data_IF_918627685660
#
_entry.id   IF_918627685660
#
_cell.length_a   1.000
_cell.length_b   1.000
_cell.length_c   1.000
_cell.angle_alpha   90.00
_cell.angle_beta   90.00
_cell.angle_gamma   90.00
#
_symmetry.space_group_name_H-M   'P 1'
#
loop_
_entity.id
_entity.type
_entity.pdbx_description
1 polymer ?
#
# COMPACT_ATOMS: atom_id res chain seq x y z
N UNK A 1 22.21 18.38 -7.27
CA UNK A 1 22.12 18.52 -5.77
C UNK A 1 21.31 17.71 -5.05
N UNK A 2 21.76 16.53 -4.19
CA UNK A 2 20.62 16.06 -3.42
C UNK A 2 19.76 16.95 -2.29
N UNK A 3 18.48 17.06 -2.20
CA UNK A 3 17.55 17.93 -1.85
C UNK A 3 16.55 17.33 -1.49
N UNK A 4 15.88 17.17 -0.13
CA UNK A 4 14.64 16.55 0.45
C UNK A 4 13.50 16.95 -0.03
N UNK A 5 13.24 17.92 -0.96
CA UNK A 5 11.80 18.28 -1.58
C UNK A 5 12.36 17.05 -3.03
N UNK A 6 13.10 17.11 -3.67
CA UNK A 6 13.80 16.34 -4.87
C UNK A 6 13.30 14.84 -4.54
N UNK A 7 13.30 14.27 -3.35
CA UNK A 7 13.65 12.86 -3.06
C UNK A 7 12.24 12.57 -2.83
N UNK A 8 11.58 13.77 -2.26
CA UNK A 8 9.92 13.45 -1.53
C UNK A 8 8.99 13.35 -2.93
N UNK A 9 9.50 14.61 -4.06
CA UNK A 9 8.66 14.38 -5.36
C UNK A 9 9.09 12.83 -5.91
N UNK A 10 10.24 12.18 -6.22
CA UNK A 10 10.67 11.22 -6.84
C UNK A 10 9.81 9.84 -5.76
N UNK A 11 9.42 10.26 -4.66
CA UNK A 11 8.63 8.70 -3.79
C UNK A 11 7.00 9.52 -4.20
N UNK A 12 7.07 10.66 -4.19
CA UNK A 12 5.57 10.83 -4.44
C UNK A 12 5.08 10.40 -6.28
N UNK A 13 5.86 10.42 -7.07
CA UNK A 13 5.84 9.55 -8.56
C UNK A 13 5.77 8.62 -8.18
N UNK A 14 6.75 7.67 -7.52
CA UNK A 14 6.56 6.08 -7.28
C UNK A 14 5.26 5.62 -6.76
N UNK A 15 5.17 6.48 -5.93
CA UNK A 15 3.29 6.10 -5.14
C UNK A 15 2.37 6.14 -6.39
N UNK A 16 2.43 7.21 -6.98
CA UNK A 16 1.32 7.50 -8.13
C UNK A 16 1.24 6.27 -8.65
N UNK A 17 2.39 5.52 -9.29
CA UNK A 17 2.57 4.26 -9.80
C UNK A 17 2.01 3.70 -9.51
N UNK A 18 2.60 3.33 -8.32
CA UNK A 18 2.04 2.17 -7.73
C UNK A 18 0.69 2.30 -7.30
N UNK A 19 -0.27 3.52 -6.85
CA UNK A 19 -1.73 3.40 -6.61
C UNK A 19 -2.30 3.00 -7.76
N UNK A 20 -1.89 3.85 -8.89
CA UNK A 20 -2.57 3.08 -10.34
C UNK A 20 -2.32 1.41 -10.34
N UNK A 21 -1.50 0.75 -10.75
CA UNK A 21 -1.22 -0.18 -10.76
C UNK A 21 -1.44 -1.20 -9.96
N UNK A 22 -1.95 -0.60 -8.66
CA UNK A 22 -3.23 -1.07 -7.46
C UNK A 22 -4.25 -1.07 -7.56
N UNK A 23 -4.64 0.00 -7.83
CA UNK A 23 -6.05 -0.15 -8.43
C UNK A 23 -6.43 -0.96 -9.68
N UNK A 24 -5.64 -0.63 -11.04
CA UNK A 24 -5.73 -1.85 -11.45
C UNK A 24 -5.72 -3.70 -11.09
N UNK A 25 -4.72 -3.64 -10.45
CA UNK A 25 -4.47 -5.32 -9.64
C UNK A 25 -6.25 -5.15 -8.66
N UNK A 26 -6.60 -4.44 -8.37
CA UNK A 26 -7.82 -4.73 -7.47
C UNK A 26 -8.91 -4.80 -8.65
N UNK A 27 -9.20 -3.90 -9.32
CA UNK A 27 -10.26 -3.90 -10.27
C UNK A 27 -9.99 -5.30 -11.29
N UNK A 28 -9.10 -5.93 -11.46
CA UNK A 28 -8.73 -7.13 -12.15
C UNK A 28 -8.80 -8.26 -11.45
N UNK A 29 -8.77 -8.30 -9.85
CA UNK A 29 -8.14 -9.48 -9.52
C UNK A 29 -9.26 -9.49 -8.26
N UNK A 30 -10.14 -8.57 -7.95
CA UNK A 30 -10.90 -8.78 -6.88
C UNK A 30 -12.43 -8.60 -7.37
N UNK A 31 -13.15 -9.82 -7.45
CA UNK A 31 -14.54 -9.98 -7.31
C UNK A 31 -15.45 -8.69 -6.02
N UNK A 32 -15.96 -7.84 -6.22
CA UNK A 32 -16.91 -7.62 -5.46
C UNK A 32 -17.41 -8.46 -4.36
N UNK A 33 -18.13 -9.51 -4.74
CA UNK A 33 -19.25 -10.69 -3.82
C UNK A 33 -17.47 -11.11 -3.10
N UNK A 34 -16.58 -11.61 -3.22
CA UNK A 34 -15.12 -11.95 -2.79
C UNK A 34 -15.09 -11.11 -1.71
N UNK A 35 -14.89 -9.77 -2.07
CA UNK A 35 -14.26 -9.01 -0.88
C UNK A 35 -15.28 -8.76 0.15
N UNK A 36 -16.51 -8.61 -0.43
CA UNK A 36 -18.01 -8.89 0.60
C UNK A 36 -17.68 -10.04 1.55
N UNK A 37 -17.80 -11.05 1.03
CA UNK A 37 -17.23 -12.52 1.32
C UNK A 37 -16.25 -12.84 2.11
N UNK A 38 -15.16 -12.05 2.22
CA UNK A 38 -13.70 -11.87 2.78
C UNK A 38 -14.19 -10.99 4.40
N UNK A 39 -14.66 -10.20 3.85
CA UNK A 39 -14.83 -8.96 5.64
C UNK A 39 -15.80 -9.57 5.92
N UNK A 40 -17.20 -9.98 5.73
CA UNK A 40 -18.20 -10.97 6.23
C UNK A 40 -17.64 -12.25 7.23
N UNK A 41 -17.07 -12.92 6.35
CA UNK A 41 -16.07 -13.70 7.09
C UNK A 41 -14.96 -13.33 8.30
N UNK A 42 -14.82 -12.53 7.87
CA UNK A 42 -13.59 -11.89 8.84
C UNK A 42 -14.47 -11.55 10.13
N UNK A 43 -15.72 -10.68 9.87
CA UNK A 43 -16.44 -10.08 11.38
C UNK A 43 -17.14 -10.83 11.78
N UNK A 44 -17.79 -11.70 11.14
CA UNK A 44 -17.96 -13.14 12.04
C UNK A 44 -16.65 -13.83 13.01
N UNK A 45 -16.20 -14.11 12.42
CA UNK A 45 -14.98 -14.52 13.32
C UNK A 45 -14.21 -13.96 14.16
N UNK A 46 -14.40 -12.70 13.95
CA UNK A 46 -13.67 -12.04 14.94
C UNK A 46 -15.02 -11.85 16.34
N UNK A 47 -15.71 -11.28 16.03
CA UNK A 47 -17.22 -11.27 17.04
C UNK A 47 -17.75 -12.67 17.63
N UNK A 48 -17.49 -13.54 16.72
CA UNK A 48 -17.91 -15.18 17.29
C UNK A 48 -16.60 -15.55 18.69
N UNK A 49 -15.18 -15.67 18.32
CA UNK A 49 -14.09 -15.12 19.00
C UNK A 49 -14.04 -14.55 20.45
N UNK A 50 -14.68 -13.59 20.36
CA UNK A 50 -15.19 -12.75 21.85
C UNK A 50 -16.55 -12.84 22.02
N UNK A 51 -17.14 -13.88 21.40
CA UNK A 51 -19.10 -14.42 22.18
C UNK A 51 -19.81 -13.27 22.44
N UNK A 52 -19.83 -12.68 21.22
CA UNK A 52 -20.59 -11.57 20.57
C UNK A 52 -22.20 -12.60 20.37
N UNK A 53 -23.59 -11.80 20.89
CA UNK A 53 -24.66 -12.76 20.18
C UNK A 53 -24.82 -12.63 18.76
N UNK A 54 -25.36 -14.01 18.41
CA UNK A 54 -25.55 -14.07 17.06
C UNK A 54 -26.05 -12.91 16.21
N UNK A 55 -27.37 -11.84 16.94
CA UNK A 55 -28.22 -11.57 16.13
C UNK A 55 -27.59 -9.96 16.08
N UNK A 56 -26.62 -9.97 16.90
CA UNK A 56 -25.58 -8.61 17.14
C UNK A 56 -24.81 -8.78 15.89
N UNK A 57 -24.06 -9.51 15.61
CA UNK A 57 -23.04 -10.47 14.52
C UNK A 57 -23.81 -9.79 13.44
N UNK A 58 -24.97 -10.76 13.32
CA UNK A 58 -25.77 -10.36 11.60
C UNK A 58 -26.10 -8.69 11.24
N UNK A 59 -26.67 -8.01 12.23
CA UNK A 59 -26.76 -6.46 12.78
C UNK A 59 -25.40 -5.76 11.97
N UNK A 60 -24.40 -6.27 12.76
CA UNK A 60 -22.93 -5.38 12.49
C UNK A 60 -22.62 -5.72 10.91
N UNK A 61 -22.69 -7.22 10.18
CA UNK A 61 -22.35 -7.67 9.26
C UNK A 61 -22.91 -6.74 8.09
N UNK A 62 -24.20 -6.49 8.61
CA UNK A 62 -25.03 -5.51 7.58
C UNK A 62 -24.55 -4.55 7.17
N UNK A 63 -24.22 -3.66 8.16
CA UNK A 63 -23.89 -2.36 8.35
C UNK A 63 -22.38 -2.10 7.67
N UNK A 64 -21.53 -3.18 7.62
CA UNK A 64 -20.19 -3.31 7.27
C UNK A 64 -20.46 -3.39 6.07
N UNK A 65 -21.32 -4.31 5.18
CA UNK A 65 -20.98 -4.92 3.85
C UNK A 65 -21.74 -3.53 3.18
N UNK A 66 -23.02 -3.01 3.75
CA UNK A 66 -23.12 -1.51 3.22
C UNK A 66 -22.36 -0.57 2.63
N UNK A 67 -21.88 -0.26 3.60
CA UNK A 67 -20.28 0.55 3.61
C UNK A 67 -19.34 0.15 2.63
N UNK A 68 -19.03 -1.49 2.48
CA UNK A 68 -18.19 -1.49 1.64
C UNK A 68 -18.46 -1.31 0.01
N UNK A 69 -19.92 -1.55 0.16
CA UNK A 69 -20.17 -1.46 -1.61
C UNK A 69 -20.16 0.24 -1.73
N UNK A 70 -20.35 0.99 -1.06
CA UNK A 70 -19.80 2.74 -1.76
C UNK A 70 -18.30 2.46 -1.46
N UNK A 71 -17.29 2.36 -0.59
CA UNK A 71 -16.29 2.19 -0.53
C UNK A 71 -15.74 1.64 -1.99
N UNK A 72 -16.16 0.56 -2.25
CA UNK A 72 -15.36 -0.33 -4.03
C UNK A 72 -15.74 1.04 -4.72
N UNK A 73 -16.40 1.78 -5.05
CA UNK A 73 -16.78 2.96 -5.79
C UNK A 73 -15.57 3.62 -5.62
N UNK A 74 -15.09 4.15 -5.01
CA UNK A 74 -14.00 4.86 -4.65
C UNK A 74 -12.58 4.40 -4.25
N UNK A 75 -12.60 3.09 -4.06
CA UNK A 75 -11.27 2.42 -3.54
C UNK A 75 -9.90 3.01 -5.02
N UNK A 76 -10.60 2.56 -6.01
CA UNK A 76 -9.05 2.58 -7.40
C UNK A 76 -8.68 4.01 -7.02
N UNK A 77 -9.37 5.28 -6.58
CA UNK A 77 -8.84 6.39 -6.49
C UNK A 77 -8.36 6.75 -4.94
N UNK A 78 -8.83 6.17 -4.26
CA UNK A 78 -8.01 6.04 -2.53
C UNK A 78 -6.85 5.27 -2.77
N UNK A 79 -6.91 4.45 -3.48
CA UNK A 79 -5.38 3.75 -3.49
C UNK A 79 -4.33 4.98 -4.27
N UNK A 80 -5.01 5.37 -5.17
CA UNK A 80 -3.90 6.51 -6.14
C UNK A 80 -3.10 7.29 -4.90
N UNK A 81 -4.57 7.67 -4.12
CA UNK A 81 -4.19 9.34 -3.33
C UNK A 81 -2.75 8.23 -2.09
N UNK A 82 -3.69 7.04 -1.38
CA UNK A 82 -2.68 6.27 -0.02
C UNK A 82 -0.95 6.45 -0.72
N UNK A 83 -1.32 5.67 -2.06
CA UNK A 83 0.41 5.18 -2.32
C UNK A 83 0.62 6.82 -2.56
N UNK A 84 0.29 7.96 -2.80
CA UNK A 84 1.32 8.94 -3.24
C UNK A 84 1.83 9.59 -1.93
N UNK A 85 0.93 9.46 -1.09
CA UNK A 85 1.08 10.05 0.29
C UNK A 85 1.73 8.70 1.22
N UNK A 86 2.04 8.08 1.33
CA UNK A 86 2.78 6.73 1.62
C UNK A 86 4.08 6.74 0.44
N UNK A 87 4.21 7.34 -0.57
CA UNK A 87 5.24 7.34 -1.60
C UNK A 87 5.96 8.85 -0.84
N UNK A 88 5.27 9.97 -0.95
CA UNK A 88 6.02 11.08 -0.34
C UNK A 88 6.72 10.95 0.90
N UNK A 89 6.38 9.91 2.25
CA UNK A 89 6.79 10.44 3.03
C UNK A 89 7.86 8.69 3.01
N UNK A 90 7.70 7.75 1.88
CA UNK A 90 9.06 6.67 2.01
C UNK A 90 10.04 7.99 1.15
N UNK A 91 9.60 8.79 0.24
CA UNK A 91 10.30 9.61 -0.39
C UNK A 91 11.69 10.45 0.67
N UNK A 92 10.77 11.03 1.80
CA UNK A 92 11.97 11.22 2.87
C UNK A 92 12.50 10.52 3.05
N UNK A 93 12.25 9.35 3.70
CA UNK A 93 13.40 8.34 4.45
C UNK A 93 14.26 8.20 3.05
N UNK A 94 14.40 8.24 2.12
CA UNK A 94 15.21 8.26 0.72
C UNK A 94 16.46 9.53 1.28
N UNK A 95 15.49 10.59 1.18
CA UNK A 95 16.39 11.62 1.34
C UNK A 95 17.06 12.00 2.31
N UNK A 96 16.62 11.43 3.70
CA UNK A 96 17.36 10.64 4.42
C UNK A 96 18.51 10.18 4.60
N UNK A 97 18.63 8.96 3.94
CA UNK A 97 19.74 7.76 3.76
C UNK A 97 20.27 8.64 2.95
N UNK A 98 19.91 9.63 1.36
CA UNK A 98 20.82 9.88 0.88
C UNK A 98 22.03 11.15 0.99
N UNK A 99 21.14 11.67 1.87
CA UNK A 99 21.79 13.31 2.02
C UNK A 99 22.37 13.34 3.45
N UNK A 100 21.64 12.37 4.83
CA UNK A 100 22.94 12.10 5.91
C UNK A 100 23.59 11.19 6.24
N UNK A 101 23.20 9.86 5.53
CA UNK A 101 24.01 9.45 5.08
C UNK A 101 24.82 8.81 4.05
N UNK A 102 24.14 9.65 3.12
CA UNK A 102 25.56 9.77 2.00
C UNK A 102 25.26 8.60 1.36
N UNK A 103 24.33 7.86 1.33
CA UNK A 103 24.60 6.77 0.15
C UNK A 103 23.97 6.89 -1.33
N UNK A 104 24.14 5.94 -2.03
CA UNK A 104 24.35 6.30 -3.34
C UNK A 104 22.93 6.17 -3.60
N UNK A 105 22.44 6.84 -4.43
CA UNK A 105 20.29 6.99 -4.76
C UNK A 105 19.97 5.71 -4.63
N UNK A 106 20.83 4.48 -5.69
CA UNK A 106 20.04 3.30 -6.19
C UNK A 106 20.66 2.61 -4.81
N UNK A 107 21.12 2.77 -3.81
CA UNK A 107 21.07 1.78 -2.41
C UNK A 107 20.56 2.85 -1.46
N UNK A 108 20.29 4.12 -1.55
CA UNK A 108 18.68 4.73 -0.65
C UNK A 108 17.65 4.01 -0.88
N UNK A 109 17.59 4.02 -2.51
CA UNK A 109 15.89 3.51 -2.68
C UNK A 109 15.48 2.09 -2.67
N UNK A 110 16.80 1.45 -2.86
CA UNK A 110 16.53 0.27 -2.16
C UNK A 110 16.32 -0.13 -0.91
N UNK A 111 17.13 0.45 -0.13
CA UNK A 111 16.75 0.38 1.45
C UNK A 111 16.02 0.86 1.81
N UNK A 112 14.60 2.37 0.70
CA UNK A 112 13.85 2.62 1.21
C UNK A 112 12.66 1.90 0.91
N UNK A 113 12.81 0.62 -0.78
CA UNK A 113 12.34 -0.20 -1.24
C UNK A 113 12.14 -1.33 0.28
N UNK A 114 13.18 -1.69 0.85
CA UNK A 114 13.04 -2.70 1.58
C UNK A 114 12.27 -2.43 3.34
N UNK A 115 12.60 -1.42 3.75
CA UNK A 115 11.92 -1.04 4.64
C UNK A 115 10.17 -0.92 3.95
N UNK A 116 9.91 -0.18 3.60
CA UNK A 116 8.67 -0.60 2.99
C UNK A 116 8.27 -1.80 2.65
N UNK A 117 8.34 -2.68 2.29
CA UNK A 117 8.20 -4.34 1.97
C UNK A 117 8.26 -5.36 3.64
N UNK A 118 8.90 -4.47 4.54
CA UNK A 118 9.12 -4.76 5.69
C UNK A 118 7.88 -4.53 6.75
N UNK A 119 8.20 -3.33 6.46
CA UNK A 119 6.87 -2.45 8.16
C UNK A 119 5.74 -3.00 7.35
N UNK A 120 5.59 -2.73 5.76
CA UNK A 120 3.82 -2.78 5.61
C UNK A 120 3.53 -3.90 4.66
N UNK A 121 4.42 -4.65 4.21
CA UNK A 121 4.14 -6.22 4.26
C UNK A 121 4.53 -7.48 5.07
N UNK A 122 5.67 -7.89 4.93
CA UNK A 122 6.11 -8.70 5.74
C UNK A 122 5.52 -8.84 7.36
N UNK A 123 5.96 -7.61 8.26
CA UNK A 123 5.58 -7.90 9.81
C UNK A 123 4.80 -8.21 9.87
N UNK A 124 3.37 -7.07 9.11
CA UNK A 124 1.67 -7.51 9.75
C UNK A 124 1.19 -8.98 9.19
N UNK A 125 2.02 -9.36 7.83
CA UNK A 125 1.69 -10.22 7.25
C UNK A 125 1.98 -11.62 8.35
N UNK A 126 3.14 -11.65 8.64
CA UNK A 126 3.67 -12.82 9.59
C UNK A 126 2.95 -12.76 11.03
N UNK A 127 3.19 -11.49 11.58
CA UNK A 127 2.08 -11.14 12.80
C UNK A 127 0.73 -11.95 13.02
N UNK A 128 -0.09 -11.94 11.60
CA UNK A 128 -1.25 -12.13 11.65
C UNK A 128 -0.99 -13.64 11.09
N UNK A 129 0.19 -14.51 10.66
CA UNK A 129 -0.10 -15.50 10.56
C UNK A 129 0.44 -16.76 11.86
N UNK A 130 1.20 -15.84 12.47
CA UNK A 130 1.52 -16.19 14.17
C UNK A 130 0.23 -16.52 15.20
N UNK A 131 -0.67 -14.93 14.99
CA UNK A 131 -1.35 -15.02 15.92
C UNK A 131 -2.38 -15.20 15.96
N UNK A 132 -2.75 -15.45 14.29
CA UNK A 132 -4.10 -15.73 14.05
C UNK A 132 -4.47 -16.67 12.77
N UNK A 133 -3.59 -17.50 12.71
CA UNK A 133 -3.53 -18.71 11.55
C UNK A 133 -5.11 -18.29 10.63
N UNK A 134 -6.28 -18.54 11.73
CA UNK A 134 -7.55 -19.09 11.27
C UNK A 134 -8.06 -17.87 10.70
N UNK A 135 -7.61 -16.81 10.47
CA UNK A 135 -7.80 -15.67 9.95
C UNK A 135 -7.48 -15.45 8.75
N UNK A 136 -5.93 -16.00 8.35
CA UNK A 136 -5.78 -16.69 7.26
C UNK A 136 -6.30 -17.28 6.49
N UNK A 137 -6.98 -18.37 7.06
CA UNK A 137 -7.37 -19.48 6.13
C UNK A 137 -9.28 -18.35 5.78
N UNK A 138 -9.30 -18.01 6.52
CA UNK A 138 -10.83 -17.09 6.37
C UNK A 138 -10.50 -15.91 4.95
N UNK A 139 -9.45 -15.21 4.97
CA UNK A 139 -9.42 -14.54 4.20
C UNK A 139 -9.02 -15.14 2.72
N UNK A 140 -7.93 -16.04 2.93
CA UNK A 140 -7.54 -17.30 1.77
C UNK A 140 -8.57 -17.45 0.75
N UNK A 141 -10.36 -18.37 1.85
CA UNK A 141 -10.97 -18.79 0.90
C UNK A 141 -11.79 -17.87 0.06
N UNK A 142 -11.88 -16.11 0.41
CA UNK A 142 -12.68 -15.55 -0.61
C UNK A 142 -11.41 -14.97 -1.17
N UNK A 143 -10.18 -14.36 -0.92
CA UNK A 143 -9.42 -13.73 -1.48
C UNK A 143 -8.20 -14.70 -2.04
N UNK A 144 -8.04 -15.91 -2.74
CA UNK A 144 -6.64 -16.61 -2.87
C UNK A 144 -5.46 -15.96 -3.48
N UNK A 145 -5.62 -14.57 -4.09
CA UNK A 145 -4.22 -13.67 -4.39
C UNK A 145 -3.86 -12.72 -3.33
N UNK A 146 -4.26 -13.16 -1.91
CA UNK A 146 -4.47 -12.10 -1.32
C UNK A 146 -2.73 -11.42 -0.53
N UNK A 147 -1.65 -12.96 -1.10
CA UNK A 147 0.04 -12.98 -1.33
C UNK A 147 0.19 -11.75 -2.37
N UNK A 148 -0.14 -11.64 -3.04
CA UNK A 148 0.20 -11.15 -4.26
C UNK A 148 -0.37 -9.41 -3.84
N UNK A 149 -1.54 -9.39 -3.45
CA UNK A 149 -2.14 -8.08 -3.27
C UNK A 149 -1.48 -7.37 -2.30
N UNK A 150 -1.12 -8.18 -1.34
CA UNK A 150 -0.13 -7.70 -0.18
C UNK A 150 1.28 -7.48 -0.51
N UNK A 151 1.54 -7.86 -1.47
CA UNK A 151 3.10 -7.58 -1.58
C UNK A 151 3.44 -7.14 -2.91
N UNK A 152 2.92 -6.95 -4.26
CA UNK A 152 2.72 -6.50 -5.53
C UNK A 152 2.79 -5.13 -4.96
N UNK A 153 2.15 -4.12 -4.17
CA UNK A 153 2.37 -2.53 -3.96
C UNK A 153 3.80 -2.34 -3.89
N UNK A 154 4.00 -3.07 -2.76
CA UNK A 154 5.88 -2.59 -2.39
C UNK A 154 7.07 -2.94 -3.14
N UNK A 155 6.56 -4.14 -4.33
CA UNK A 155 7.55 -4.22 -5.39
C UNK A 155 7.28 -3.27 -6.40
N UNK A 156 6.64 -3.28 -6.77
CA UNK A 156 6.16 -2.39 -7.61
C UNK A 156 6.83 -0.69 -7.26
N UNK A 157 6.51 -0.30 -5.87
CA UNK A 157 7.04 1.00 -5.59
C UNK A 157 8.19 0.99 -5.49
N UNK A 158 9.00 -0.12 -4.98
CA UNK A 158 10.21 -0.14 -4.85
C UNK A 158 10.85 0.16 -6.46
N UNK A 159 10.94 -0.58 -7.35
CA UNK A 159 11.32 -0.46 -8.61
C UNK A 159 10.35 0.87 -9.20
N UNK A 160 9.75 1.26 -9.29
CA UNK A 160 9.30 2.62 -9.61
C UNK A 160 10.19 3.50 -9.24
N UNK A 161 10.50 3.62 -7.41
CA UNK A 161 11.54 4.55 -6.88
C UNK A 161 13.11 4.51 -7.43
N UNK A 162 13.16 2.98 -7.84
CA UNK A 162 14.86 3.36 -8.56
C UNK A 162 14.88 3.74 -9.93
N UNK A 163 13.63 3.46 -10.41
CA UNK A 163 13.51 4.00 -11.56
C UNK A 163 13.58 5.75 -11.81
N UNK A 164 13.15 6.38 -11.01
CA UNK A 164 12.94 7.40 -11.05
C UNK A 164 13.70 8.42 -10.27
N UNK A 165 14.99 7.19 -9.48
CA UNK A 165 15.98 7.85 -8.56
C UNK A 165 17.14 7.35 -9.57
N UNK A 166 17.46 6.80 -10.44
CA UNK A 166 18.57 6.41 -11.26
C UNK A 166 18.37 6.61 -12.69
N UNK A 167 17.29 6.87 -13.99
CA UNK A 167 17.04 7.29 -14.62
C UNK A 167 16.95 8.80 -15.09
N UNK A 168 17.50 9.43 -15.90
CA UNK A 168 17.39 10.67 -16.21
C UNK A 168 16.12 10.51 -17.21
N UNK A 169 15.13 11.68 -16.86
CA UNK A 169 13.59 11.54 -17.72
C UNK A 169 12.89 12.98 -17.10
N UNK A 170 11.71 13.06 -17.49
CA UNK A 170 11.25 14.37 -17.52
C UNK A 170 10.84 14.39 -16.39
N UNK A 171 10.51 13.88 -15.57
CA UNK A 171 10.77 14.24 -13.90
C UNK A 171 11.84 14.78 -13.10
N UNK A 172 12.90 14.79 -13.72
CA UNK A 172 13.95 15.25 -13.18
C UNK A 172 14.26 16.67 -13.46
N UNK A 173 13.55 17.14 -14.38
CA UNK A 173 13.08 18.75 -14.88
C UNK A 173 12.62 19.24 -13.72
N UNK A 174 11.15 18.08 -13.51
CA UNK A 174 10.27 19.02 -12.78
C UNK A 174 10.94 19.00 -11.19
N UNK A 175 11.56 18.15 -10.64
CA UNK A 175 12.23 17.73 -9.51
C UNK A 175 13.11 18.92 -8.88
N UNK A 176 14.00 19.11 -10.12
CA UNK A 176 15.29 20.19 -9.78
C UNK A 176 14.46 21.83 -10.40
N UNK A 177 13.15 22.12 -10.75
CA UNK A 177 12.94 23.07 -11.15
C UNK A 177 12.86 23.83 -9.43
N UNK A 178 13.82 25.23 -9.61
CA UNK A 178 13.41 25.69 -8.13
C UNK A 178 11.94 26.32 -8.48
N UNK A 179 12.06 26.96 -7.11
CA UNK A 179 10.63 27.83 -7.18
C UNK A 179 11.16 29.02 -7.45
N UNK A 180 10.43 29.68 -8.61
CA UNK A 180 10.75 30.89 -9.20
C UNK A 180 10.36 32.01 -7.99
N UNK A 181 11.04 32.52 -7.44
CA UNK A 181 11.09 33.40 -6.34
C UNK A 181 10.30 34.55 -7.47
N UNK A 182 8.66 34.62 -6.75
CA UNK A 182 7.83 35.88 -7.29
C UNK A 182 8.17 36.89 -6.45
#
# INVERSE_FOLDING_TARGET
MDTYPKHVMEGALAGVVTGVAVAALFLLLVEPQALEGAVEGVLRWQMERYGVPPSEVEEAVKQVVGVIRVSLAIAPLAYVLQYTLLGALFGLLKGFLSIRLRLRSLYAALATGATYVTLLGAIPLVAVGLLYPELLEVVARYLPNYQLLTLAPAAIFTVALVAFSTARGPWTRIAEARPREY
#
